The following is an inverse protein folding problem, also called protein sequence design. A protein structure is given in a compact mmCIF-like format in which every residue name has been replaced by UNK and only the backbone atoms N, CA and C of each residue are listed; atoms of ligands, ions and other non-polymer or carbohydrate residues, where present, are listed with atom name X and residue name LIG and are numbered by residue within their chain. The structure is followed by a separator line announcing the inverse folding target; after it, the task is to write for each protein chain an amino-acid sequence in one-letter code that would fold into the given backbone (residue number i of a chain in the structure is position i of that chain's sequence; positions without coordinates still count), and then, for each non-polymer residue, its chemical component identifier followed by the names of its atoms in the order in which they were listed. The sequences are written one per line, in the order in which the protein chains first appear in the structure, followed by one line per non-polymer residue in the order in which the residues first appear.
data_IF_702196869089
#
_entry.id   IF_702196869089
#
_cell.length_a   1.000
_cell.length_b   1.000
_cell.length_c   1.000
_cell.angle_alpha   90.00
_cell.angle_beta   90.00
_cell.angle_gamma   90.00
#
_symmetry.space_group_name_H-M   'P 1'
#
loop_
_entity.id
_entity.type
_entity.pdbx_description
1 polymer ?
#
# COMPACT_ATOMS: atom_id res chain seq x y z
N UNK A 1 17.34 -0.27 -6.63
CA UNK A 1 17.70 0.97 -6.34
C UNK A 1 19.12 1.04 -5.56
N UNK A 2 19.93 0.64 -6.07
CA UNK A 2 21.14 0.53 -5.23
C UNK A 2 21.98 1.53 -5.64
N UNK A 3 22.42 2.17 -4.80
CA UNK A 3 22.85 3.50 -4.65
C UNK A 3 22.23 4.85 -5.54
N UNK A 4 20.60 4.77 -5.11
CA UNK A 4 19.98 5.52 -5.17
C UNK A 4 18.91 6.10 -4.08
N UNK A 5 18.21 7.20 -3.85
CA UNK A 5 17.06 7.29 -3.04
C UNK A 5 16.05 8.01 -3.72
N UNK A 6 14.74 7.89 -2.81
CA UNK A 6 13.51 8.15 -3.72
C UNK A 6 13.35 9.91 -4.37
N UNK A 7 12.80 10.21 -5.46
CA UNK A 7 12.63 11.27 -5.43
C UNK A 7 12.02 12.44 -4.70
N UNK A 8 11.38 11.68 -3.81
CA UNK A 8 10.45 12.39 -2.77
C UNK A 8 10.12 11.24 -1.94
N UNK A 9 11.18 11.14 -0.56
CA UNK A 9 10.94 9.87 0.10
C UNK A 9 10.04 10.51 1.66
N UNK A 10 9.34 9.79 1.74
CA UNK A 10 8.32 9.82 3.20
C UNK A 10 8.90 9.81 4.21
N UNK A 11 9.26 10.75 5.25
CA UNK A 11 9.49 10.08 6.81
C UNK A 11 8.56 9.99 7.75
N UNK A 12 9.23 8.50 7.91
CA UNK A 12 7.79 7.66 8.80
C UNK A 12 8.40 7.89 10.21
N UNK A 13 7.53 8.68 10.94
CA UNK A 13 7.82 8.97 12.69
C UNK A 13 6.67 7.89 13.12
N UNK A 14 5.26 7.87 13.35
CA UNK A 14 4.48 7.04 14.13
C UNK A 14 3.79 6.02 12.68
N UNK A 15 4.31 5.00 13.24
CA UNK A 15 3.87 3.61 12.78
C UNK A 15 3.86 2.33 13.68
N UNK A 16 2.78 1.42 13.32
CA UNK A 16 2.92 0.48 13.94
C UNK A 16 2.75 -1.17 13.36
N UNK A 17 2.85 -2.27 14.25
CA UNK A 17 3.11 -3.44 13.78
C UNK A 17 1.95 -4.28 14.21
N UNK A 18 1.03 -4.84 13.54
CA UNK A 18 -0.17 -5.43 13.82
C UNK A 18 0.59 -7.19 12.94
N UNK A 19 0.67 -8.26 14.26
CA UNK A 19 0.82 -9.43 13.96
C UNK A 19 0.15 -10.58 14.11
N UNK A 20 -0.97 -11.02 12.78
CA UNK A 20 -1.68 -12.01 12.73
C UNK A 20 -0.95 -13.32 12.04
N UNK A 21 0.09 -13.78 12.11
CA UNK A 21 0.74 -14.70 12.17
C UNK A 21 1.07 -15.34 13.79
N UNK A 22 0.99 -16.23 13.87
CA UNK A 22 0.92 -17.12 15.21
C UNK A 22 2.55 -17.17 15.67
N UNK A 23 2.84 -16.66 17.30
CA UNK A 23 4.52 -16.27 17.32
C UNK A 23 5.10 -17.25 17.43
N UNK A 24 4.36 -18.50 17.65
CA UNK A 24 5.58 -19.33 17.81
C UNK A 24 6.30 -19.68 15.63
N UNK A 25 5.30 -19.17 14.90
CA UNK A 25 5.65 -18.88 13.42
C UNK A 25 6.51 -17.77 12.95
N UNK A 26 5.87 -16.53 13.89
CA UNK A 26 6.87 -15.11 13.81
C UNK A 26 6.87 -14.71 14.78
N UNK A 27 8.08 -15.27 15.44
CA UNK A 27 8.41 -14.24 17.58
C UNK A 27 8.93 -13.16 17.19
N UNK A 28 9.16 -12.69 18.64
CA UNK A 28 9.60 -11.14 18.69
C UNK A 28 10.98 -11.04 18.24
N UNK A 29 11.75 -11.53 18.45
CA UNK A 29 13.11 -11.79 17.63
C UNK A 29 13.34 -11.95 16.03
N UNK A 30 12.05 -12.02 15.36
CA UNK A 30 12.21 -12.11 14.20
C UNK A 30 11.42 -10.59 13.63
N UNK A 31 10.10 -9.92 14.27
CA UNK A 31 9.66 -8.71 14.17
C UNK A 31 10.78 -7.45 14.26
N UNK A 32 11.77 -7.99 15.63
CA UNK A 32 13.15 -6.81 15.79
C UNK A 32 13.92 -6.89 14.34
N UNK A 33 14.22 -7.84 14.45
CA UNK A 33 15.13 -8.29 13.15
C UNK A 33 14.78 -7.75 11.74
N UNK A 34 13.51 -7.90 11.54
CA UNK A 34 12.72 -7.10 10.26
C UNK A 34 12.88 -5.56 10.56
N UNK A 35 12.11 -5.18 11.32
CA UNK A 35 12.73 -3.65 11.45
C UNK A 35 13.56 -3.19 11.29
N UNK A 36 14.25 -3.64 12.03
CA UNK A 36 16.26 -3.08 12.32
C UNK A 36 16.24 -3.31 10.25
N UNK A 37 16.12 -3.95 9.89
CA UNK A 37 16.74 -4.62 8.34
C UNK A 37 15.69 -3.70 7.38
N UNK A 38 14.37 -3.39 7.53
CA UNK A 38 13.51 -2.41 7.04
C UNK A 38 14.32 -1.12 7.23
N UNK A 39 14.08 -0.72 8.43
CA UNK A 39 14.60 0.73 8.56
C UNK A 39 16.31 1.29 7.77
N UNK A 40 17.08 0.25 7.88
CA UNK A 40 18.10 0.22 7.20
C UNK A 40 17.94 0.08 5.67
N UNK A 41 17.16 -0.59 4.73
CA UNK A 41 16.67 -0.09 3.56
C UNK A 41 15.90 0.86 3.35
N UNK A 42 15.11 1.04 4.36
CA UNK A 42 14.16 2.48 3.81
C UNK A 42 14.75 3.69 4.09
N UNK A 43 16.17 3.48 5.09
CA UNK A 43 17.10 4.92 5.09
C UNK A 43 17.71 5.59 3.33
N UNK A 44 18.57 3.99 3.25
CA UNK A 44 19.27 3.75 2.19
C UNK A 44 18.53 4.48 0.78
N UNK A 45 17.02 3.78 0.85
CA UNK A 45 16.37 4.53 -0.33
C UNK A 45 15.85 5.76 0.05
N UNK A 46 16.30 6.47 1.25
CA UNK A 46 15.89 8.16 1.40
C UNK A 46 14.36 8.53 1.80
N UNK A 47 13.48 7.14 2.39
CA UNK A 47 12.58 7.25 2.77
C UNK A 47 12.45 6.41 4.77
N UNK A 48 13.49 7.24 5.39
CA UNK A 48 13.96 6.96 6.82
C UNK A 48 12.45 6.56 7.70
N UNK A 49 12.58 5.51 8.43
CA UNK A 49 11.48 5.08 9.25
C UNK A 49 12.49 5.27 10.86
N UNK A 50 12.14 6.16 11.20
CA UNK A 50 12.54 6.61 12.42
C UNK A 50 12.06 6.52 14.13
N UNK A 51 12.36 5.91 14.31
CA UNK A 51 11.94 5.33 15.90
C UNK A 51 11.20 3.81 15.82
N UNK A 52 11.35 3.32 16.96
CA UNK A 52 10.85 1.61 17.08
C UNK A 52 9.03 2.27 16.43
N UNK A 53 8.23 1.35 16.38
CA UNK A 53 6.99 0.91 16.15
C UNK A 53 6.17 1.55 17.81
N UNK A 54 4.88 2.31 17.44
CA UNK A 54 4.73 3.20 18.66
C UNK A 54 3.52 1.89 19.16
N UNK A 55 3.30 0.85 18.65
CA UNK A 55 2.77 -0.31 18.61
C UNK A 55 3.00 -1.73 17.67
N UNK A 56 3.12 -2.48 18.75
CA UNK A 56 3.61 -3.93 18.14
C UNK A 56 3.31 -5.35 18.75
N UNK A 57 1.68 -5.34 18.44
CA UNK A 57 0.88 -7.08 18.82
C UNK A 57 0.88 -8.04 18.08
N UNK A 58 0.26 -9.18 19.01
CA UNK A 58 0.13 -10.09 18.00
C UNK A 58 -1.85 -10.18 18.48
N UNK A 59 -2.20 -10.81 17.10
CA UNK A 59 -3.33 -10.67 17.17
C UNK A 59 -4.14 -12.03 16.52
N UNK A 60 -5.05 -12.53 16.61
CA UNK A 60 -6.00 -13.58 16.00
C UNK A 60 -7.15 -13.42 15.19
N UNK A 61 -7.40 -13.67 14.23
CA UNK A 61 -8.71 -13.72 13.85
C UNK A 61 -9.25 -12.54 12.90
N UNK A 62 -10.11 -12.50 12.27
CA UNK A 62 -10.48 -11.47 11.79
C UNK A 62 -10.94 -10.28 12.24
N UNK A 63 -12.02 -10.64 13.18
CA UNK A 63 -12.94 -9.74 14.45
C UNK A 63 -11.83 -8.96 14.88
N UNK A 64 -10.37 -9.00 15.11
CA UNK A 64 -9.86 -8.38 15.62
C UNK A 64 -9.26 -7.23 14.76
N UNK A 65 -9.40 -6.67 13.65
CA UNK A 65 -8.64 -6.07 12.91
C UNK A 65 -9.41 -5.02 13.21
N UNK A 66 -10.71 -4.82 13.21
CA UNK A 66 -11.37 -3.51 13.15
C UNK A 66 -11.69 -3.07 14.39
N UNK A 67 -11.63 -3.69 15.38
CA UNK A 67 -11.35 -2.82 17.44
C UNK A 67 -9.83 -1.86 17.09
N UNK A 68 -8.98 -3.37 16.93
CA UNK A 68 -7.55 -2.76 16.61
C UNK A 68 -7.11 -1.33 15.86
N UNK A 69 -7.66 -1.46 14.84
CA UNK A 69 -7.36 -0.38 14.48
C UNK A 69 -8.16 1.17 14.23
N UNK A 70 -9.22 0.98 15.26
CA UNK A 70 -9.39 2.02 15.93
C UNK A 70 -9.28 2.48 16.68
N UNK A 71 -8.78 1.75 17.57
CA UNK A 71 -7.91 1.63 18.79
C UNK A 71 -6.60 2.70 18.13
N UNK A 72 -5.94 1.83 17.43
CA UNK A 72 -4.72 2.37 16.89
C UNK A 72 -5.07 4.44 16.17
N UNK A 73 -5.97 4.41 15.68
CA UNK A 73 -6.26 5.74 15.34
C UNK A 73 -6.14 6.64 16.36
N UNK A 74 -7.34 6.46 16.94
CA UNK A 74 -7.57 7.16 18.73
C UNK A 74 -6.48 7.49 19.24
N UNK A 75 -5.65 6.28 19.57
CA UNK A 75 -4.68 6.70 20.82
C UNK A 75 -2.99 7.45 19.98
N UNK A 76 -3.00 6.85 18.83
CA UNK A 76 -1.82 7.23 18.27
C UNK A 76 -2.02 8.78 17.15
N UNK A 77 -1.99 9.64 17.63
CA UNK A 77 -2.24 10.51 17.10
C UNK A 77 -1.29 11.01 16.00
N UNK A 78 -1.50 11.32 14.44
CA UNK A 78 -0.68 10.94 13.21
C UNK A 78 0.23 9.94 12.71
N UNK A 79 -0.96 8.82 13.27
CA UNK A 79 -0.54 7.37 12.29
C UNK A 79 -0.27 6.90 11.44
N UNK A 80 0.95 7.05 10.65
CA UNK A 80 1.37 7.07 9.15
C UNK A 80 1.02 5.68 8.60
N UNK A 81 1.31 4.40 9.03
CA UNK A 81 1.40 3.41 8.66
C UNK A 81 1.16 1.87 9.95
N UNK A 82 0.33 1.46 9.32
CA UNK A 82 0.60 -0.28 9.82
C UNK A 82 1.00 -1.07 9.00
N UNK A 83 2.07 -1.64 9.56
CA UNK A 83 2.42 -3.00 8.80
C UNK A 83 1.53 -4.48 9.38
N UNK A 84 1.08 -4.96 8.89
CA UNK A 84 0.11 -5.96 9.39
C UNK A 84 1.01 -7.60 8.52
N UNK A 85 1.52 -8.42 9.56
CA UNK A 85 2.22 -9.70 9.49
C UNK A 85 0.90 -10.47 9.47
N UNK A 86 1.39 -11.30 8.19
CA UNK A 86 0.21 -12.31 7.80
C UNK A 86 0.51 -14.02 7.41
N UNK A 87 -0.20 -14.98 8.28
CA UNK A 87 0.81 -16.27 8.21
C UNK A 87 0.76 -16.83 7.10
N UNK A 88 -0.27 -16.28 5.73
CA UNK A 88 0.14 -16.64 4.54
C UNK A 88 -1.49 -16.07 3.76
N UNK A 89 -2.42 -17.25 2.86
CA UNK A 89 -2.94 -16.97 2.78
C UNK A 89 -4.14 -16.91 3.62
N UNK A 90 -4.92 -15.79 3.92
CA UNK A 90 -6.12 -15.84 5.21
C UNK A 90 -6.81 -14.90 4.74
N UNK A 91 -8.47 -14.93 5.09
CA UNK A 91 -9.59 -13.64 5.23
C UNK A 91 -9.07 -12.63 6.02
N UNK A 92 -8.13 -12.78 7.08
CA UNK A 92 -7.93 -11.56 6.99
C UNK A 92 -7.02 -10.32 6.21
N UNK A 93 -6.92 -10.49 5.55
CA UNK A 93 -6.08 -9.46 4.36
C UNK A 93 -6.95 -9.11 3.70
N UNK A 94 -8.38 -9.45 3.20
CA UNK A 94 -9.90 -9.21 2.86
C UNK A 94 -10.24 -7.99 3.75
N UNK A 95 -10.21 -8.34 5.44
CA UNK A 95 -10.67 -7.35 6.61
C UNK A 95 -9.77 -6.25 6.53
N UNK A 96 -8.47 -6.25 6.72
CA UNK A 96 -7.27 -5.13 6.65
C UNK A 96 -7.71 -4.47 5.63
N UNK A 97 -7.76 -4.77 4.23
CA UNK A 97 -8.16 -3.87 3.45
C UNK A 97 -9.49 -3.47 3.55
N UNK A 98 -10.57 -4.07 4.03
CA UNK A 98 -11.95 -3.17 3.91
C UNK A 98 -11.31 -2.18 5.34
N UNK A 99 -11.26 -2.52 6.22
CA UNK A 99 -11.33 -1.47 7.50
C UNK A 99 -9.75 -0.55 7.05
N UNK A 100 -9.07 -0.94 6.39
CA UNK A 100 -8.35 0.35 6.62
C UNK A 100 -8.29 1.43 5.12
N UNK A 101 -8.89 0.70 3.80
CA UNK A 101 -9.02 1.63 2.75
C UNK A 101 -10.24 1.97 2.79
N UNK A 102 -11.40 1.91 3.71
CA UNK A 102 -12.90 1.68 3.06
C UNK A 102 -13.27 2.82 4.49
N UNK A 103 -13.25 2.20 5.61
CA UNK A 103 -13.99 2.61 6.84
C UNK A 103 -13.18 3.48 8.15
N UNK A 104 -11.33 3.14 7.66
CA UNK A 104 -11.21 4.41 9.02
C UNK A 104 -9.90 5.32 8.13
N UNK A 105 -9.80 4.50 6.77
CA UNK A 105 -8.99 5.47 6.29
C UNK A 105 -7.31 5.47 6.72
N UNK A 106 -6.54 4.49 7.06
CA UNK A 106 -5.58 4.59 7.23
C UNK A 106 -4.65 3.52 6.70
N UNK A 107 -3.39 3.97 6.00
CA UNK A 107 -2.10 3.05 5.27
C UNK A 107 -1.60 1.66 5.82
N UNK A 108 -2.22 0.73 5.44
CA UNK A 108 -1.85 -1.06 5.82
C UNK A 108 -0.49 -1.19 4.40
N UNK A 109 0.79 -2.03 4.99
CA UNK A 109 1.35 -2.55 4.40
C UNK A 109 1.35 -4.11 4.69
N UNK A 110 0.65 -5.09 4.26
CA UNK A 110 0.53 -6.39 4.60
C UNK A 110 1.97 -7.15 4.17
N UNK A 111 2.62 -7.95 4.80
CA UNK A 111 3.68 -9.07 4.45
C UNK A 111 3.64 -10.03 5.13
N UNK A 112 4.26 -11.33 4.25
CA UNK A 112 4.01 -12.65 5.10
C UNK A 112 4.60 -12.76 5.74
N UNK A 113 4.95 -13.23 7.05
CA UNK A 113 5.52 -13.92 8.24
C UNK A 113 6.63 -14.58 7.85
N UNK A 114 6.79 -15.79 6.11
CA UNK A 114 7.90 -15.98 5.84
C UNK A 114 9.15 -15.38 5.51
N UNK A 115 8.68 -13.47 4.83
CA UNK A 115 9.18 -12.54 4.29
C UNK A 115 9.48 -11.95 5.55
N UNK A 116 9.12 -11.73 6.79
CA UNK A 116 9.52 -11.19 7.82
C UNK A 116 10.93 -11.93 8.76
N UNK A 117 10.25 -13.38 8.78
CA UNK A 117 11.37 -14.21 9.17
C UNK A 117 12.50 -14.64 8.82
N UNK A 118 12.68 -14.28 7.23
CA UNK A 118 13.72 -14.19 6.48
C UNK A 118 13.78 -13.13 5.19
N UNK A 119 14.01 -11.97 5.73
CA UNK A 119 14.26 -11.13 4.77
C UNK A 119 15.37 -11.42 3.67
N UNK A 120 15.53 -10.14 2.79
CA UNK A 120 16.21 -10.34 1.63
C UNK A 120 16.30 -9.08 1.38
N UNK A 121 17.40 -7.96 1.23
CA UNK A 121 17.28 -6.51 0.43
C UNK A 121 16.54 -6.43 -0.51
N UNK A 122 16.33 -7.23 -1.55
CA UNK A 122 15.80 -7.17 -3.05
C UNK A 122 13.62 -7.15 -1.92
N UNK A 123 13.59 -7.70 -1.27
CA UNK A 123 11.79 -7.71 -0.81
C UNK A 123 11.66 -6.65 0.12
N UNK A 124 12.48 -6.15 0.78
CA UNK A 124 12.58 -5.04 1.67
C UNK A 124 12.53 -3.77 0.69
N UNK A 125 13.45 -3.69 -0.68
CA UNK A 125 13.35 -2.59 -1.58
C UNK A 125 12.28 -2.44 -2.01
N UNK A 126 11.70 -3.74 -2.55
CA UNK A 126 9.89 -3.52 -3.34
C UNK A 126 9.19 -3.01 -1.98
N UNK A 127 9.61 -3.55 -0.86
CA UNK A 127 8.38 -3.35 0.34
C UNK A 127 8.51 -2.03 0.43
N UNK A 128 9.45 -0.79 0.93
CA UNK A 128 9.93 0.21 0.42
C UNK A 128 9.16 1.25 -0.36
N UNK A 129 9.51 0.60 -1.73
CA UNK A 129 8.71 1.35 -3.17
C UNK A 129 7.52 1.08 -2.74
N UNK A 130 6.82 0.72 -1.98
CA UNK A 130 4.86 0.16 -2.24
C UNK A 130 4.77 1.30 -0.82
N UNK A 131 5.26 1.44 0.02
CA UNK A 131 5.49 2.36 1.52
C UNK A 131 5.18 3.39 0.75
N UNK A 132 6.45 3.84 0.08
CA UNK A 132 6.70 5.50 0.12
C UNK A 132 5.55 5.93 -0.56
N UNK A 133 4.94 5.38 -1.44
CA UNK A 133 3.94 5.57 -2.75
C UNK A 133 2.57 5.65 -1.77
N UNK A 134 2.36 4.75 -0.79
CA UNK A 134 1.24 4.45 -0.05
C UNK A 134 1.18 6.10 0.61
N UNK A 135 2.32 6.47 1.46
CA UNK A 135 2.23 7.51 2.07
C UNK A 135 2.72 9.02 1.74
N UNK A 136 2.48 8.89 0.10
CA UNK A 136 2.50 9.97 -1.06
C UNK A 136 3.85 10.58 -1.50
N UNK A 137 4.86 9.81 -1.50
CA UNK A 137 6.20 9.66 -1.79
C UNK A 137 6.21 9.83 -3.66
N UNK A 138 6.90 9.87 -4.10
CA UNK A 138 7.93 9.82 -5.06
C UNK A 138 8.72 9.01 -5.54
N UNK A 139 8.40 7.92 -5.84
CA UNK A 139 9.68 6.74 -5.89
C UNK A 139 10.69 7.19 -7.28
N UNK A 140 10.41 7.29 -8.16
CA UNK A 140 11.28 8.56 -9.50
C UNK A 140 10.41 8.95 -10.73
N UNK A 141 11.18 9.89 -11.37
CA UNK A 141 10.58 10.43 -12.29
C UNK A 141 11.30 10.30 -13.53
N UNK A 142 10.42 10.11 -14.71
CA UNK A 142 11.06 10.57 -16.31
C UNK A 142 12.25 11.62 -16.06
N UNK A 143 13.14 11.35 -16.37
CA UNK A 143 14.13 12.50 -17.04
C UNK A 143 13.27 13.81 -17.72
N UNK A 144 13.32 14.76 -16.79
CA UNK A 144 12.63 16.26 -17.34
C UNK A 144 12.81 16.44 -19.13
N UNK A 145 14.13 15.91 -19.58
CA UNK A 145 14.84 16.60 -20.72
C UNK A 145 14.14 15.21 -21.80
N UNK A 146 13.96 14.66 -21.65
CA UNK A 146 13.65 13.40 -22.50
C UNK A 146 12.21 13.11 -22.44
N UNK A 147 11.53 13.57 -21.96
CA UNK A 147 10.27 13.57 -22.43
C UNK A 147 9.89 14.37 -23.32
N UNK A 148 8.81 13.96 -23.80
CA UNK A 148 8.37 14.83 -25.70
C UNK A 148 7.77 16.30 -25.63
N UNK A 149 8.29 17.07 -25.79
CA UNK A 149 8.07 18.00 -25.70
C UNK A 149 6.96 18.60 -26.23
N UNK A 150 6.50 17.76 -27.35
CA UNK A 150 4.66 18.21 -28.39
C UNK A 150 3.68 17.98 -26.85
N UNK A 151 3.97 16.84 -25.95
CA UNK A 151 3.00 16.69 -25.34
C UNK A 151 2.92 17.06 -23.72
N UNK A 152 4.33 17.66 -23.24
CA UNK A 152 4.49 18.05 -21.98
C UNK A 152 4.68 19.55 -22.09
N UNK A 153 4.60 19.98 -22.93
CA UNK A 153 4.80 21.58 -23.40
C UNK A 153 3.36 22.28 -22.32
N UNK A 154 2.31 21.61 -22.51
CA UNK A 154 0.97 22.24 -21.59
C UNK A 154 0.69 21.15 -20.78
N UNK A 155 0.01 21.85 -19.43
CA UNK A 155 -0.64 20.85 -18.48
C UNK A 155 -1.81 19.48 -19.14
N UNK A 156 -1.21 18.26 -19.08
CA UNK A 156 -1.76 17.15 -19.52
C UNK A 156 -1.43 16.13 -18.24
N UNK A 157 -3.22 15.48 -18.33
CA UNK A 157 -3.47 14.15 -17.64
C UNK A 157 -3.38 13.09 -18.21
N UNK A 158 -2.60 12.49 -17.43
CA UNK A 158 -2.72 10.71 -18.36
C UNK A 158 -3.74 9.75 -17.64
N UNK A 159 -4.98 9.37 -18.59
CA UNK A 159 -6.06 8.36 -18.02
C UNK A 159 -5.92 7.11 -18.34
N UNK A 160 -5.76 6.58 -16.88
CA UNK A 160 -5.96 4.71 -17.52
C UNK A 160 -7.22 4.21 -16.88
N UNK A 161 -8.09 3.36 -17.86
CA UNK A 161 -9.11 2.96 -17.58
C UNK A 161 -9.40 1.58 -17.66
N UNK A 162 -10.06 0.27 -16.80
CA UNK A 162 -9.98 -0.71 -17.25
C UNK A 162 -11.71 -0.94 -16.65
N UNK A 163 -11.55 -2.62 -17.12
CA UNK A 163 -13.32 -3.16 -17.04
C UNK A 163 -12.85 -4.52 -16.13
N UNK A 164 -12.75 -5.31 -15.19
CA UNK A 164 -12.69 -6.67 -14.61
C UNK A 164 -14.29 -6.89 -14.61
N UNK A 165 -14.35 -8.52 -15.56
CA UNK A 165 -15.30 -9.21 -15.39
C UNK A 165 -15.54 -10.05 -14.46
N UNK A 166 -16.28 -10.39 -13.83
CA UNK A 166 -16.07 -12.18 -12.99
C UNK A 166 -16.00 -13.28 -13.83
N UNK A 167 -15.22 -14.30 -13.31
CA UNK A 167 -15.17 -15.49 -13.73
C UNK A 167 -15.92 -16.22 -14.60
N UNK A 168 -15.61 -17.06 -15.52
CA UNK A 168 -16.40 -17.72 -16.38
C UNK A 168 -17.15 -18.49 -15.52
N UNK A 169 -18.18 -18.78 -16.02
CA UNK A 169 -19.74 -19.25 -15.57
C UNK A 169 -20.56 -18.76 -14.35
N UNK A 170 -19.59 -17.16 -13.83
CA UNK A 170 -20.62 -16.24 -12.97
C UNK A 170 -22.06 -15.47 -14.06
N UNK A 171 -22.80 -15.55 -13.32
CA UNK A 171 -24.21 -15.06 -14.29
C UNK A 171 -24.89 -13.69 -12.78
N UNK A 172 -24.27 -13.73 -12.46
CA UNK A 172 -24.88 -12.46 -11.23
C UNK A 172 -23.70 -11.42 -10.65
N UNK A 173 -22.56 -11.48 -10.32
CA UNK A 173 -21.73 -10.95 -9.88
C UNK A 173 -21.38 -9.29 -10.50
N UNK A 174 -21.22 -8.58 -10.41
CA UNK A 174 -21.16 -7.57 -11.34
C UNK A 174 -19.80 -7.34 -11.64
N UNK A 175 -19.65 -6.72 -13.33
CA UNK A 175 -18.28 -5.92 -13.22
C UNK A 175 -17.82 -5.10 -12.54
N UNK A 176 -16.88 -4.72 -12.30
CA UNK A 176 -16.06 -3.33 -11.71
C UNK A 176 -15.26 -3.00 -12.79
N UNK A 177 -15.52 -1.62 -12.80
CA UNK A 177 -14.91 -0.32 -13.74
C UNK A 177 -13.65 0.51 -12.88
N UNK A 178 -12.32 0.80 -13.11
CA UNK A 178 -11.84 1.57 -12.26
C UNK A 178 -10.98 2.45 -13.16
N UNK A 179 -10.77 3.56 -12.90
CA UNK A 179 -10.71 4.77 -13.92
C UNK A 179 -8.95 5.50 -12.69
N UNK A 180 -8.42 5.23 -13.12
CA UNK A 180 -6.85 6.63 -12.97
C UNK A 180 -6.82 7.54 -13.25
N UNK A 181 -5.93 8.62 -12.69
CA UNK A 181 -5.84 9.70 -13.35
C UNK A 181 -4.07 10.55 -12.73
N UNK A 182 -3.61 10.62 -13.76
CA UNK A 182 -2.11 11.53 -13.03
C UNK A 182 -2.05 12.74 -11.87
N UNK A 183 -2.41 12.80 -11.29
CA UNK A 183 -2.23 13.96 -9.74
C UNK A 183 -0.97 15.06 -10.29
N UNK A 184 0.09 14.88 -11.47
CA UNK A 184 1.02 15.92 -11.55
C UNK A 184 2.03 15.85 -12.82
N UNK A 185 3.33 16.72 -12.78
CA UNK A 185 3.52 16.56 -14.43
C UNK A 185 4.34 15.66 -14.18
N UNK A 186 4.68 14.58 -13.47
CA UNK A 186 5.86 13.78 -14.03
C UNK A 186 5.43 12.51 -14.19
N UNK A 187 3.94 12.62 -14.23
CA UNK A 187 3.29 11.45 -13.92
C UNK A 187 3.41 10.60 -13.37
N UNK A 188 3.97 10.52 -12.10
CA UNK A 188 4.07 9.38 -11.06
C UNK A 188 2.76 9.48 -9.79
N UNK A 189 2.38 10.31 -9.56
CA UNK A 189 1.16 10.08 -8.49
C UNK A 189 -0.14 10.06 -9.03
N UNK A 190 -1.26 9.09 -8.71
CA UNK A 190 -2.49 8.90 -9.01
C UNK A 190 -3.64 8.91 -8.40
N UNK A 191 -4.52 9.54 -8.76
CA UNK A 191 -5.66 8.94 -8.18
C UNK A 191 -6.61 8.05 -8.70
N UNK A 192 -7.43 7.51 -8.05
CA UNK A 192 -8.52 6.35 -8.59
C UNK A 192 -9.90 6.85 -8.11
N UNK A 193 -10.44 5.95 -8.75
CA UNK A 193 -12.03 6.06 -9.12
C UNK A 193 -12.42 4.63 -9.34
N UNK A 194 -13.60 4.11 -8.48
CA UNK A 194 -14.01 2.99 -8.64
C UNK A 194 -15.54 2.51 -8.74
N UNK A 195 -16.26 1.65 -9.24
CA UNK A 195 -17.72 1.62 -9.65
C UNK A 195 -18.14 0.23 -9.97
N UNK A 196 -19.11 0.11 -9.46
CA UNK A 196 -19.80 -1.20 -8.95
C UNK A 196 -20.59 -1.03 -10.84
N UNK A 197 -20.71 -2.12 -11.87
CA UNK A 197 -21.92 -1.59 -13.10
C UNK A 197 -22.02 -3.35 -13.49
N UNK A 198 -23.30 -2.99 -14.56
CA UNK A 198 -23.77 -4.61 -15.07
C UNK A 198 -22.80 -5.67 -15.34
N UNK A 199 -23.28 -6.73 -14.95
CA UNK A 199 -22.81 -7.98 -15.33
C UNK A 199 -22.10 -8.54 -16.65
N UNK A 200 -21.13 -8.37 -17.31
CA UNK A 200 -20.29 -8.11 -18.01
C UNK A 200 -20.46 -6.99 -19.00
N UNK A 201 -20.83 -6.18 -18.49
CA UNK A 201 -20.92 -4.70 -18.98
C UNK A 201 -19.63 -3.93 -19.33
N UNK A 202 -19.20 -4.06 -20.72
CA UNK A 202 -17.61 -3.95 -20.97
C UNK A 202 -17.51 -1.76 -20.88
N UNK A 203 -18.67 -0.98 -21.07
CA UNK A 203 -18.73 0.17 -21.63
C UNK A 203 -19.00 1.16 -19.75
N UNK A 204 -17.77 1.80 -19.78
CA UNK A 204 -18.41 2.42 -18.60
C UNK A 204 -19.20 3.41 -17.90
N UNK A 205 -20.55 2.82 -17.10
CA UNK A 205 -21.04 3.32 -17.49
C UNK A 205 -21.14 4.59 -16.66
N UNK A 206 -20.43 5.06 -15.72
CA UNK A 206 -20.59 6.37 -14.89
C UNK A 206 -19.36 7.17 -15.46
N UNK A 207 -18.86 6.88 -16.59
CA UNK A 207 -17.28 7.49 -16.84
C UNK A 207 -17.49 9.10 -16.81
N UNK A 208 -18.33 9.80 -17.15
CA UNK A 208 -18.36 11.30 -17.05
C UNK A 208 -18.46 11.75 -15.31
N UNK A 209 -18.98 10.55 -14.28
CA UNK A 209 -18.60 11.11 -12.63
C UNK A 209 -17.42 10.71 -12.17
N UNK A 210 -16.67 9.71 -12.64
CA UNK A 210 -15.35 8.90 -12.50
C UNK A 210 -14.52 10.03 -12.30
#
# INVERSE_FOLDING_TARGET
MRGKQFHTGIEIRTWAIACFAPQRNCNEAALRTFTQQLQRISNDAGMPIVGQPCFCKYATGIEQVEPMFKFLKTTYNGLQLIVVVLPGKTPVYAEVKRVGDTLIGLATQCVQAKNVNKTTPQTLSNLCLKINVKLGGVNNILVPSVRPISVFREPVIFIGADVTHPPAGDRSKPSIAAVVASMDAHPSRYAATVRIQMHRHEVIAELSTM
#
